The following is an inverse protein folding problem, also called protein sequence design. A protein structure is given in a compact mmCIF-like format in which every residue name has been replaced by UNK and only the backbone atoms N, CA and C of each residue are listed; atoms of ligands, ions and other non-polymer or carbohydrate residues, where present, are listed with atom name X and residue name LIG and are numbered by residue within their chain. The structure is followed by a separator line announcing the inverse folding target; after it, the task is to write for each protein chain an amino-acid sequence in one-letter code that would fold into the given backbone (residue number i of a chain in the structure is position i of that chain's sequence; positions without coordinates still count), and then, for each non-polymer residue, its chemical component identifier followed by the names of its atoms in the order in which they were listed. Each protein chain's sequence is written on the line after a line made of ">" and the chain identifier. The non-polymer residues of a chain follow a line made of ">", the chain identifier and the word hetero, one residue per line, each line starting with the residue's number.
data_IF_053375048284
#
_entry.id   IF_053375048284
#
_cell.length_a   1.000
_cell.length_b   1.000
_cell.length_c   1.000
_cell.angle_alpha   90.00
_cell.angle_beta   90.00
_cell.angle_gamma   90.00
#
_symmetry.space_group_name_H-M   'P 1'
#
loop_
_entity.id
_entity.type
_entity.pdbx_description
1 polymer ?
#
# COMPACT_ATOMS: atom_id res chain seq x y z
N UNK A 1 4.06 -5.10 -8.09
CA UNK A 1 4.31 -6.06 -6.60
C UNK A 1 4.70 -5.27 -5.08
N UNK A 2 4.19 -5.92 -3.96
CA UNK A 2 4.55 -5.65 -2.77
C UNK A 2 4.92 -6.76 -1.64
N UNK A 3 5.23 -6.30 -0.58
CA UNK A 3 6.40 -6.60 0.07
C UNK A 3 6.32 -6.19 1.72
N UNK A 4 6.78 -6.94 2.59
CA UNK A 4 6.74 -8.21 3.17
C UNK A 4 7.05 -8.10 4.77
N UNK A 5 6.65 -8.53 5.59
CA UNK A 5 6.80 -8.68 6.95
C UNK A 5 6.70 -10.37 6.74
N UNK A 6 8.23 -10.57 7.52
CA UNK A 6 8.55 -12.32 7.74
C UNK A 6 8.40 -13.08 6.32
N UNK A 7 8.39 -12.45 5.36
CA UNK A 7 8.48 -13.34 3.70
C UNK A 7 6.80 -13.87 3.89
N UNK A 8 5.85 -13.03 4.20
CA UNK A 8 4.23 -13.06 3.91
C UNK A 8 4.03 -11.77 3.26
N UNK A 9 3.16 -11.90 1.77
CA UNK A 9 2.91 -11.53 1.19
C UNK A 9 1.25 -10.13 1.69
N UNK A 10 1.24 -9.16 2.30
CA UNK A 10 0.30 -8.31 2.72
C UNK A 10 -0.47 -7.74 2.06
N UNK A 11 -0.35 -7.37 0.69
CA UNK A 11 -0.96 -6.61 -0.35
C UNK A 11 -0.15 -6.45 -1.60
N UNK A 12 -1.21 -5.96 -2.52
CA UNK A 12 -0.11 -5.34 -3.98
C UNK A 12 -0.36 -3.28 -3.46
N UNK A 13 0.40 -2.83 -4.00
CA UNK A 13 0.49 -2.05 -4.58
C UNK A 13 -0.25 -1.60 -5.80
N UNK A 14 -1.12 -1.11 -5.99
CA UNK A 14 -2.35 -0.17 -7.09
C UNK A 14 -2.44 0.95 -7.42
N UNK A 15 -1.95 1.34 -6.91
CA UNK A 15 -1.93 3.02 -7.29
C UNK A 15 -0.77 3.73 -6.72
N UNK A 16 0.01 4.83 -7.16
CA UNK A 16 0.10 5.80 -6.84
C UNK A 16 0.21 7.28 -7.37
N UNK A 17 -0.08 8.62 -6.16
CA UNK A 17 -0.31 9.56 -5.61
C UNK A 17 1.21 10.14 -6.26
N UNK A 18 1.16 11.05 -7.53
CA UNK A 18 1.84 12.12 -7.68
C UNK A 18 1.17 13.25 -7.23
N UNK A 19 2.39 14.56 -6.70
CA UNK A 19 1.99 15.79 -6.14
C UNK A 19 2.01 17.02 -7.45
N UNK A 20 1.31 17.81 -7.38
CA UNK A 20 1.48 18.53 -8.49
C UNK A 20 2.92 19.43 -8.55
N UNK A 21 4.06 19.36 -7.79
CA UNK A 21 5.58 19.43 -7.83
C UNK A 21 6.32 18.17 -8.13
N UNK A 22 5.39 16.91 -8.90
CA UNK A 22 5.84 16.26 -9.49
C UNK A 22 6.74 15.09 -8.18
N UNK A 23 5.93 15.12 -7.00
CA UNK A 23 6.94 14.45 -6.06
C UNK A 23 6.20 13.15 -5.82
N UNK A 24 6.78 11.93 -5.68
CA UNK A 24 5.84 10.95 -5.24
C UNK A 24 5.64 11.11 -3.55
N UNK A 25 4.32 10.78 -3.67
CA UNK A 25 4.08 11.41 -2.48
C UNK A 25 3.53 9.89 -1.45
N UNK A 26 2.61 9.04 -2.12
CA UNK A 26 1.99 8.18 -1.53
C UNK A 26 1.72 7.18 -2.61
N UNK A 27 1.84 5.64 -2.24
CA UNK A 27 1.50 4.24 -2.40
C UNK A 27 0.20 3.78 -2.12
N UNK A 28 -0.87 3.82 -2.68
CA UNK A 28 -1.65 2.78 -2.50
C UNK A 28 -1.41 1.73 -2.14
N UNK A 29 -1.79 1.03 -1.29
CA UNK A 29 -1.52 -0.55 -1.00
C UNK A 29 -2.65 -1.52 -0.52
N UNK A 30 -3.66 -2.24 -1.37
CA UNK A 30 -4.65 -2.92 -1.24
C UNK A 30 -4.30 -4.03 -0.55
N UNK A 31 -4.72 -3.81 0.86
CA UNK A 31 -4.55 -4.94 1.78
C UNK A 31 -5.82 -6.03 1.89
N UNK A 32 -5.63 -7.70 1.67
CA UNK A 32 -6.48 -8.64 1.11
C UNK A 32 -7.51 -8.50 0.13
N UNK A 33 -8.51 -9.43 0.09
CA UNK A 33 -9.64 -9.25 -0.86
C UNK A 33 -8.97 -9.63 -2.57
N UNK A 34 -9.51 -10.36 -3.03
CA UNK A 34 -9.36 -11.04 -4.76
C UNK A 34 -9.70 -10.42 -5.52
N UNK A 35 -9.45 -9.48 -6.57
CA UNK A 35 -9.89 -8.38 -7.81
C UNK A 35 -11.21 -7.79 -7.10
N UNK A 36 -11.11 -6.96 -6.09
CA UNK A 36 -11.37 -5.61 -5.58
C UNK A 36 -12.42 -5.50 -4.51
N UNK A 37 -13.12 -7.21 -4.24
CA UNK A 37 -14.04 -7.37 -3.51
C UNK A 37 -13.62 -7.48 -2.15
N UNK A 38 -13.83 -6.72 -1.00
CA UNK A 38 -13.45 -7.22 0.03
C UNK A 38 -12.03 -6.46 0.40
N UNK A 39 -11.10 -5.40 -0.74
CA UNK A 39 -10.27 -4.96 -0.24
C UNK A 39 -9.84 -3.83 0.24
N UNK A 40 -9.00 -3.65 1.12
CA UNK A 40 -9.09 -2.73 2.05
C UNK A 40 -7.99 -1.58 1.34
N UNK A 41 -7.54 -1.13 0.90
CA UNK A 41 -7.03 0.46 0.70
C UNK A 41 -6.14 1.02 1.99
N UNK A 42 -5.03 1.40 1.43
CA UNK A 42 -4.12 1.77 2.40
C UNK A 42 -3.17 2.84 1.65
N UNK A 43 -3.58 4.50 2.21
CA UNK A 43 -2.08 5.54 1.30
C UNK A 43 -1.09 5.43 2.23
N UNK A 44 0.15 4.86 1.78
CA UNK A 44 1.13 4.71 2.66
C UNK A 44 2.18 5.86 2.18
N UNK A 45 2.78 6.88 2.80
CA UNK A 45 4.25 7.59 2.22
C UNK A 45 4.99 6.93 1.91
N UNK A 46 5.39 7.77 0.33
CA UNK A 46 6.47 6.74 -0.48
C UNK A 46 7.99 6.63 0.74
N UNK A 47 8.31 7.46 1.35
CA UNK A 47 9.34 7.37 2.85
C UNK A 47 9.15 6.42 3.40
N UNK A 48 8.39 5.49 3.64
CA UNK A 48 8.57 4.60 4.64
C UNK A 48 7.84 3.15 3.90
N UNK A 49 8.19 3.17 2.54
CA UNK A 49 8.15 1.67 1.95
C UNK A 49 10.02 2.05 1.51
N UNK A 50 10.46 0.97 1.70
CA UNK A 50 11.86 0.30 1.67
C UNK A 50 11.97 -0.30 0.16
N UNK A 51 12.39 -0.28 -0.39
CA UNK A 51 13.06 -0.92 -2.08
C UNK A 51 13.64 -2.37 -1.16
N UNK A 52 13.82 -3.85 -1.10
CA UNK A 52 14.20 -5.12 -1.38
C UNK A 52 14.13 -5.84 -2.49
N UNK A 53 15.45 -6.04 -3.13
CA UNK A 53 15.60 -6.44 -4.59
C UNK A 53 15.11 -5.76 -5.36
N UNK A 54 13.48 -6.42 -5.95
CA UNK A 54 12.76 -6.22 -6.61
C UNK A 54 11.37 -6.15 -6.53
N UNK A 55 11.58 -5.50 -5.29
CA UNK A 55 10.20 -5.03 -4.53
C UNK A 55 9.71 -4.09 -3.05
N UNK A 56 8.84 -3.72 -2.85
CA UNK A 56 8.75 -2.90 -2.01
C UNK A 56 8.11 -3.38 -0.71
N UNK A 57 9.12 -2.92 0.68
CA UNK A 57 8.36 -3.66 1.62
C UNK A 57 8.53 -2.33 2.57
N UNK A 58 6.59 -2.69 3.25
CA UNK A 58 6.80 -1.62 4.76
C UNK A 58 7.56 -2.45 5.79
N UNK A 59 7.79 -1.96 6.29
CA UNK A 59 8.72 -2.42 7.49
C UNK A 59 7.63 -2.66 8.65
N UNK A 60 7.69 -3.87 9.31
CA UNK A 60 6.44 -3.74 10.89
C UNK A 60 5.18 -3.73 10.19
N UNK A 61 4.63 -3.44 8.70
CA UNK A 61 3.50 -4.03 8.90
C UNK A 61 2.62 -5.71 8.93
N UNK A 62 1.54 -5.46 9.36
CA UNK A 62 0.61 -6.97 9.70
C UNK A 62 -0.34 -6.51 9.01
N UNK A 63 -0.85 -7.79 8.19
CA UNK A 63 -2.50 -7.70 7.59
C UNK A 63 -3.35 -7.06 8.48
N UNK A 64 -3.12 -7.88 9.84
CA UNK A 64 -3.86 -7.08 10.79
C UNK A 64 -4.24 -5.59 11.25
N UNK A 65 -2.91 -5.31 11.31
CA UNK A 65 -2.42 -3.48 11.62
C UNK A 65 -3.14 -2.58 10.55
N UNK A 66 -2.78 -2.96 8.84
CA UNK A 66 -3.38 -2.13 7.79
C UNK A 66 -4.77 -2.18 7.83
N UNK A 67 -5.32 -3.46 8.14
CA UNK A 67 -6.97 -3.38 7.87
C UNK A 67 -7.69 -2.79 9.13
N UNK A 68 -7.04 -2.32 10.50
CA UNK A 68 -7.26 -1.91 11.41
C UNK A 68 -7.54 -0.26 10.89
N UNK A 69 -6.34 0.17 9.93
CA UNK A 69 -6.16 1.78 9.44
C UNK A 69 -7.37 2.07 8.79
N UNK A 70 -7.82 3.30 8.59
CA UNK A 70 -8.96 3.90 7.86
C UNK A 70 -9.01 3.70 6.70
N UNK A 71 -9.72 3.24 5.73
CA UNK A 71 -9.65 3.11 4.30
C UNK A 71 -9.10 4.01 3.25
N UNK A 72 -8.20 3.97 2.47
CA UNK A 72 -8.45 5.39 1.34
C UNK A 72 -9.49 5.36 0.58
N UNK A 73 -10.03 6.49 0.55
CA UNK A 73 -10.64 6.41 -0.19
C UNK A 73 -10.54 7.25 -1.41
N UNK A 74 -10.95 6.69 -2.37
CA UNK A 74 -11.18 7.55 -3.91
C UNK A 74 -11.91 8.71 -3.96
N UNK A 75 -11.66 10.23 -4.14
CA UNK A 75 -12.30 11.13 -4.73
C UNK A 75 -13.16 10.71 -5.79
N UNK A 76 -14.55 10.53 -5.62
CA UNK A 76 -15.74 10.04 -6.16
C UNK A 76 -15.56 11.87 -7.41
N UNK A 77 -15.19 11.66 -8.65
CA UNK A 77 -15.60 12.92 -9.85
C UNK A 77 -16.42 12.99 -9.83
#
# INVERSE_FOLDING_TARGET
>A
MAEYDNNEKIGTIDDIIISPDHTVSFAIIGVGGFLGIGKHDVATPMNHLEVDQDHFVLPGATEVALKALPPFEYAAT
#
